data_IF_915891054295
#
_entry.id   IF_915891054295
#
_cell.length_a   1.000
_cell.length_b   1.000
_cell.length_c   1.000
_cell.angle_alpha   90.00
_cell.angle_beta   90.00
_cell.angle_gamma   90.00
#
_symmetry.space_group_name_H-M   'P 1'
#
loop_
_entity.id
_entity.type
_entity.pdbx_description
1 polymer ?
#
# COMPACT_ATOMS: atom_id res chain seq x y z
N UNK A 1 -1.89 3.23 -2.96
CA UNK A 1 -2.33 2.17 -1.92
C UNK A 1 -3.11 2.41 -0.92
N UNK A 2 -4.07 2.93 -0.44
CA UNK A 2 -4.91 2.98 0.45
C UNK A 2 -4.41 2.20 2.21
N UNK A 3 -3.75 2.73 3.23
CA UNK A 3 -3.62 2.21 4.55
C UNK A 3 -1.76 1.14 4.44
N UNK A 4 -1.26 1.53 3.13
CA UNK A 4 -0.02 1.70 2.84
C UNK A 4 1.04 2.96 3.24
N UNK A 5 1.76 3.37 4.60
CA UNK A 5 2.46 4.45 4.12
C UNK A 5 3.12 4.79 2.64
N UNK A 6 3.54 5.74 2.54
CA UNK A 6 4.90 5.99 0.88
C UNK A 6 6.18 5.64 1.37
N UNK A 7 6.37 5.45 2.90
CA UNK A 7 7.79 5.14 3.31
C UNK A 7 7.93 3.72 2.80
N UNK A 8 6.66 2.30 3.36
CA UNK A 8 6.80 0.93 3.42
C UNK A 8 6.86 0.90 1.57
N UNK A 9 6.10 1.80 0.54
CA UNK A 9 6.31 1.09 -0.26
C UNK A 9 7.36 1.51 -1.26
N UNK A 10 8.00 2.95 -0.73
CA UNK A 10 9.32 3.08 -1.02
C UNK A 10 10.17 1.74 -0.75
N UNK A 11 10.45 1.71 0.07
CA UNK A 11 11.32 0.35 0.43
C UNK A 11 10.82 -1.07 0.09
N UNK A 12 9.57 -1.57 -0.35
CA UNK A 12 9.12 -2.66 -1.20
C UNK A 12 9.17 -2.61 -2.49
N UNK A 13 9.23 -1.07 -3.19
CA UNK A 13 9.60 -1.63 -4.31
C UNK A 13 11.56 -0.52 -4.64
N UNK A 14 12.25 -0.31 -3.99
CA UNK A 14 13.90 -0.64 -3.97
C UNK A 14 14.01 -1.88 -3.64
N UNK A 15 13.62 -2.93 -3.15
CA UNK A 15 13.79 -4.53 -2.96
C UNK A 15 13.10 -5.16 -4.36
N UNK A 16 12.61 -4.50 -4.84
CA UNK A 16 11.89 -5.13 -6.28
C UNK A 16 12.50 -4.28 -7.68
N UNK A 17 13.70 -3.48 -7.22
CA UNK A 17 14.76 -3.01 -8.25
C UNK A 17 14.33 -2.08 -8.68
N UNK A 18 13.28 -1.17 -8.47
CA UNK A 18 12.50 0.21 -8.96
C UNK A 18 12.59 1.16 -7.83
N UNK A 19 13.48 2.53 -8.51
CA UNK A 19 13.21 3.51 -7.76
C UNK A 19 11.98 4.06 -7.84
N UNK A 20 11.87 5.02 -6.90
CA UNK A 20 10.67 5.72 -6.69
C UNK A 20 10.38 6.49 -4.96
N UNK A 21 9.81 7.95 -5.59
CA UNK A 21 9.77 8.51 -4.53
C UNK A 21 8.99 8.86 -4.10
N UNK A 22 8.73 9.15 -2.13
CA UNK A 22 7.96 9.21 -1.44
C UNK A 22 7.68 11.02 -0.96
N UNK A 23 6.29 11.62 -1.02
CA UNK A 23 6.53 12.70 -1.03
C UNK A 23 6.86 14.33 -1.76
N UNK A 24 6.48 14.94 -1.21
CA UNK A 24 7.41 16.39 -2.06
C UNK A 24 8.57 16.38 -1.17
N UNK A 25 9.54 16.28 -1.72
CA UNK A 25 10.75 16.98 -1.13
C UNK A 25 11.03 17.09 0.29
N UNK A 26 11.88 15.92 1.21
CA UNK A 26 12.31 15.97 2.61
C UNK A 26 11.40 17.16 3.61
N UNK A 27 10.61 15.92 4.05
CA UNK A 27 9.83 16.71 5.88
C UNK A 27 11.05 15.90 6.64
N UNK A 28 11.80 17.07 7.20
CA UNK A 28 12.56 17.04 7.98
C UNK A 28 11.88 15.93 9.43
N UNK A 29 11.84 15.29 9.62
CA UNK A 29 11.38 14.08 10.54
C UNK A 29 10.16 14.52 10.92
N UNK A 30 8.91 14.58 10.01
CA UNK A 30 7.84 14.68 10.91
C UNK A 30 6.83 13.86 9.75
N UNK A 31 6.38 12.71 9.97
CA UNK A 31 6.02 12.26 8.48
C UNK A 31 4.33 12.93 8.25
N UNK A 32 4.42 14.27 7.88
CA UNK A 32 3.47 14.89 7.32
C UNK A 32 2.90 14.48 6.12
N UNK A 33 1.72 14.60 5.64
CA UNK A 33 1.18 14.49 4.06
C UNK A 33 1.61 15.46 3.23
N UNK A 34 1.73 15.19 1.84
CA UNK A 34 2.59 16.23 1.41
C UNK A 34 1.57 17.54 1.04
N UNK A 35 2.14 18.51 1.23
CA UNK A 35 1.37 19.67 1.57
C UNK A 35 0.57 20.30 0.04
N UNK A 36 1.31 19.79 -0.91
CA UNK A 36 1.16 19.62 -2.86
C UNK A 36 -0.61 19.05 -2.60
N UNK A 37 -0.48 17.84 -2.04
CA UNK A 37 -1.71 16.92 -1.86
C UNK A 37 -3.02 17.61 -1.27
N UNK A 38 -2.35 18.47 0.03
CA UNK A 38 -3.56 19.33 0.89
C UNK A 38 -3.52 20.51 0.23
N UNK A 39 -3.26 20.86 -0.66
CA UNK A 39 -3.60 22.19 -1.71
C UNK A 39 -4.29 21.33 -3.01
N UNK A 40 -4.64 20.54 -3.14
CA UNK A 40 -5.31 19.93 -3.84
C UNK A 40 -6.54 19.55 -3.57
N UNK A 41 -6.68 19.34 -1.74
CA UNK A 41 -8.11 18.98 -1.28
C UNK A 41 -8.12 17.59 -0.94
N UNK A 42 -6.51 16.89 -1.34
CA UNK A 42 -6.73 15.38 -1.00
C UNK A 42 -6.75 15.34 0.36
N UNK A 43 -7.09 14.11 1.16
CA UNK A 43 -7.51 13.92 2.67
C UNK A 43 -5.96 13.32 2.82
N UNK A 44 -6.04 13.59 4.01
CA UNK A 44 -4.50 13.26 4.96
C UNK A 44 -3.94 12.13 4.58
N UNK A 45 -5.14 11.01 4.80
CA UNK A 45 -5.00 9.51 4.87
C UNK A 45 -4.46 8.98 3.69
N UNK A 46 -4.66 9.94 2.42
CA UNK A 46 -4.13 9.52 1.16
C UNK A 46 -3.16 10.49 0.86
N UNK A 47 -2.86 11.36 1.40
CA UNK A 47 -1.61 12.26 1.15
C UNK A 47 -0.86 11.47 1.77
N UNK A 48 -0.56 10.71 2.96
CA UNK A 48 0.42 9.86 3.48
C UNK A 48 1.00 8.64 3.12
N UNK A 49 0.20 8.54 1.82
CA UNK A 49 0.05 6.63 1.27
C UNK A 49 0.63 7.19 -0.20
N UNK A 50 0.88 8.09 -0.69
CA UNK A 50 0.94 8.89 -2.21
C UNK A 50 2.59 8.35 -1.80
N UNK A 51 2.94 8.13 -3.75
CA UNK A 51 4.04 7.94 -4.12
C UNK A 51 4.36 8.54 -5.49
N UNK A 52 6.02 9.45 -6.00
CA UNK A 52 6.08 9.58 -6.71
C UNK A 52 6.82 9.00 -8.22
N UNK A 53 6.29 8.70 -9.18
CA UNK A 53 6.92 7.91 -10.22
C UNK A 53 7.07 9.01 -11.01
N UNK A 54 8.30 8.86 -11.49
CA UNK A 54 9.08 9.75 -13.02
C UNK A 54 9.52 8.89 -13.64
N UNK A 55 9.31 9.47 -15.61
CA UNK A 55 9.74 7.91 -16.40
C UNK A 55 10.54 9.24 -17.24
N UNK A 56 11.71 8.01 -17.23
CA UNK A 56 12.55 9.47 -18.22
C UNK A 56 12.96 8.90 -19.72
N UNK A 57 13.65 9.68 -20.94
CA UNK A 57 13.24 9.45 -22.14
C UNK A 57 13.95 8.25 -22.39
N UNK A 58 14.09 7.54 -21.64
CA UNK A 58 15.00 5.84 -21.78
C UNK A 58 13.76 5.03 -21.46
N UNK A 59 12.80 5.35 -20.72
CA UNK A 59 11.63 4.20 -19.96
C UNK A 59 11.21 3.72 -21.17
N UNK A 60 11.02 2.06 -21.40
CA UNK A 60 10.06 1.37 -22.12
C UNK A 60 8.94 1.22 -21.64
N UNK A 61 7.88 0.56 -22.45
CA UNK A 61 6.68 -0.24 -22.27
C UNK A 61 7.21 -1.34 -21.54
N UNK A 62 8.40 -2.21 -21.14
CA UNK A 62 8.58 -3.06 -20.12
C UNK A 62 8.66 -3.09 -19.19
N UNK A 63 9.88 -1.58 -18.67
CA UNK A 63 9.47 -0.85 -17.72
C UNK A 63 8.36 -0.72 -16.92
N UNK A 64 7.46 -0.14 -17.82
CA UNK A 64 6.11 0.29 -17.08
C UNK A 64 5.47 -1.24 -16.78
N UNK A 65 5.67 -2.45 -17.84
CA UNK A 65 4.98 -3.23 -17.06
C UNK A 65 5.31 -4.21 -15.60
N UNK A 66 7.03 -4.15 -15.71
CA UNK A 66 7.81 -4.59 -14.30
C UNK A 66 7.06 -3.38 -13.24
N UNK A 67 7.09 -2.26 -13.27
CA UNK A 67 6.46 -1.38 -12.23
C UNK A 67 5.10 -2.27 -12.67
N UNK A 68 4.19 -2.32 -13.01
CA UNK A 68 2.77 -2.72 -12.97
C UNK A 68 3.02 -3.92 -11.64
N UNK A 69 3.39 -4.80 -12.28
CA UNK A 69 3.72 -6.16 -11.97
C UNK A 69 4.19 -6.45 -10.62
N UNK A 70 5.23 -5.73 -10.00
CA UNK A 70 5.62 -5.50 -8.76
C UNK A 70 4.76 -4.57 -8.11
N UNK A 71 4.11 -3.67 -8.65
CA UNK A 71 3.17 -2.56 -7.66
C UNK A 71 1.88 -3.57 -7.42
N UNK A 72 1.40 -4.55 -8.49
CA UNK A 72 -0.05 -5.19 -7.98
C UNK A 72 0.48 -6.75 -7.09
N UNK A 73 2.02 -7.01 -6.85
CA UNK A 73 2.65 -7.89 -5.81
C UNK A 73 2.94 -7.27 -4.29
N UNK A 74 3.13 -5.73 -4.32
CA UNK A 74 3.36 -4.96 -3.05
C UNK A 74 1.32 -5.05 -2.75
N UNK A 75 0.67 -4.52 -3.68
CA UNK A 75 -0.61 -4.34 -3.25
C UNK A 75 -1.20 -5.61 -2.39
N UNK A 76 -1.15 -6.84 -3.28
CA UNK A 76 -1.52 -8.04 -2.42
C UNK A 76 -1.56 -8.22 -1.63
N UNK A 77 0.54 -7.82 -1.29
CA UNK A 77 0.92 -8.52 -0.01
C UNK A 77 0.27 -7.17 1.32
N UNK A 78 0.50 -6.15 0.88
CA UNK A 78 -0.23 -5.07 2.10
C UNK A 78 -1.80 -5.23 2.55
N UNK A 79 -2.33 -5.45 1.58
CA UNK A 79 -3.74 -6.02 1.64
C UNK A 79 -4.09 -6.99 2.51
N UNK A 80 -3.36 -7.86 2.05
CA UNK A 80 -3.36 -9.23 3.26
C UNK A 80 -3.48 -8.57 4.91
N UNK A 81 -1.88 -7.45 5.16
CA UNK A 81 -2.30 -7.49 6.39
C UNK A 81 -3.04 -6.33 7.20
N UNK A 82 -3.50 -5.73 5.95
CA UNK A 82 -4.67 -4.86 6.87
C UNK A 82 -5.95 -5.39 6.87
N UNK A 83 -6.38 -6.54 6.91
CA UNK A 83 -7.27 -6.52 7.37
C UNK A 83 -7.77 -7.35 8.73
N UNK A 84 -6.80 -7.21 9.08
CA UNK A 84 -6.46 -7.29 10.87
C UNK A 84 -6.54 -6.04 11.36
N UNK A 85 -6.33 -4.64 11.16
CA UNK A 85 -6.28 -4.16 11.84
C UNK A 85 -8.18 -3.29 11.59
N UNK A 86 -8.61 -3.38 12.00
CA UNK A 86 -9.95 -2.37 12.20
C UNK A 86 -10.23 -1.80 13.31
N UNK A 87 -10.67 -0.41 12.86
CA UNK A 87 -11.86 0.11 13.61
C UNK A 87 -12.41 1.36 12.73
N UNK A 88 -13.43 1.42 12.17
CA UNK A 88 -14.66 2.26 12.10
C UNK A 88 -14.45 2.99 11.03
N UNK A 89 -14.91 2.18 9.81
CA UNK A 89 -16.00 3.02 8.45
C UNK A 89 -17.27 2.88 8.85
N UNK A 90 -17.43 3.99 9.67
CA UNK A 90 -19.00 4.07 9.67
C UNK A 90 -19.85 4.54 8.29
N UNK A 91 -20.70 3.92 8.04
CA UNK A 91 -21.32 4.38 5.97
C UNK A 91 -20.64 3.40 5.58
N UNK A 92 -20.68 2.07 5.71
CA UNK A 92 -21.22 1.11 4.05
C UNK A 92 -22.04 -0.07 4.53
N UNK A 93 -23.38 0.10 5.00
CA UNK A 93 -24.00 -1.11 4.97
C UNK A 93 -24.27 -1.59 3.75
N UNK A 94 -23.66 -2.89 3.41
CA UNK A 94 -24.48 -4.13 2.57
C UNK A 94 -23.39 -5.07 1.76
N UNK A 95 -23.75 -6.14 2.20
CA UNK A 95 -23.51 -7.63 1.87
C UNK A 95 -22.16 -8.11 1.80
N UNK A 96 -22.05 -8.88 3.18
CA UNK A 96 -21.05 -9.52 2.86
C UNK A 96 -21.10 -11.28 2.31
N UNK A 97 -19.95 -11.75 1.57
CA UNK A 97 -19.90 -13.06 1.42
C UNK A 97 -19.36 -13.91 2.00
N UNK A 98 -19.44 -15.19 2.56
CA UNK A 98 -18.71 -15.61 3.37
C UNK A 98 -17.72 -16.16 2.57
N UNK A 99 -15.77 -16.52 2.73
CA UNK A 99 -15.25 -17.15 2.38
C UNK A 99 -14.54 -17.63 3.76
N UNK A 100 -15.36 -18.94 3.03
CA UNK A 100 -15.30 -20.68 4.33
C UNK A 100 -13.09 -20.52 3.99
N UNK A 101 -12.65 -20.70 5.38
CA UNK A 101 -11.63 -21.38 5.42
C UNK A 101 -11.88 -22.78 6.05
N UNK A 102 -12.56 -23.68 5.82
CA UNK A 102 -12.31 -24.93 6.39
C UNK A 102 -10.93 -25.65 6.08
N UNK A 103 -10.19 -25.99 6.85
CA UNK A 103 -9.26 -26.63 6.97
C UNK A 103 -8.55 -27.60 8.04
N UNK A 104 -9.70 -28.41 8.26
CA UNK A 104 -8.78 -29.66 9.15
C UNK A 104 -7.64 -29.27 10.44
N UNK A 105 -8.77 -30.26 11.69
CA UNK A 105 -8.08 -30.55 12.98
C UNK A 105 -7.12 -31.77 12.98
N UNK A 106 -6.28 -31.36 13.26
CA UNK A 106 -5.25 -32.59 14.33
C UNK A 106 -4.84 -32.45 15.45
N UNK A 107 -5.71 -33.44 17.01
CA UNK A 107 -5.51 -33.30 18.00
C UNK A 107 -4.34 -34.28 18.55
N UNK A 108 -3.85 -33.80 19.66
CA UNK A 108 -3.16 -35.10 20.83
C UNK A 108 -2.28 -33.86 21.87
N UNK A 109 -2.85 -33.41 23.08
CA UNK A 109 -2.97 -34.46 24.45
C UNK A 109 -1.73 -33.66 25.24
N UNK A 110 -2.06 -33.02 26.42
CA UNK A 110 -1.56 -33.07 27.30
C UNK A 110 -0.71 -34.19 27.87
N UNK A 111 0.10 -33.79 29.22
CA UNK A 111 -0.27 -33.76 30.42
C UNK A 111 -0.48 -32.72 31.05
#
# INVERSE_FOLDING_TARGET
MPGVSAVTQVMAFDLAGIAISAGSACSSGKVAGSHVLAAMGVGEDLAVNAIRISLGWTTTADDANTFITAWKNVYRRSHFATRSREPQDTIATIAKPAISCQGKAVNKVTP
#
